data_IF_431919693696
#
_entry.id   IF_431919693696
#
_cell.length_a   1.000
_cell.length_b   1.000
_cell.length_c   1.000
_cell.angle_alpha   90.00
_cell.angle_beta   90.00
_cell.angle_gamma   90.00
#
_symmetry.space_group_name_H-M   'P 1'
#
loop_
_entity.id
_entity.type
_entity.pdbx_description
1 polymer ?
#
# COMPACT_ATOMS: atom_id res chain seq x y z
N UNK A 1 -14.52 -3.72 -16.51
CA UNK A 1 -14.10 -2.04 -16.43
C UNK A 1 -12.87 -1.92 -16.81
N UNK A 2 -12.55 -0.54 -17.01
CA UNK A 2 -11.34 -0.18 -17.45
C UNK A 2 -10.29 -0.08 -16.33
N UNK A 3 -8.91 0.10 -16.77
CA UNK A 3 -7.55 -0.18 -15.55
C UNK A 3 -7.55 1.56 -14.81
N UNK A 4 -8.19 1.11 -13.98
CA UNK A 4 -7.50 2.05 -12.56
C UNK A 4 -6.07 2.97 -12.69
N UNK A 5 -5.76 3.68 -11.73
CA UNK A 5 -4.67 4.40 -11.53
C UNK A 5 -3.96 4.65 -9.93
N UNK A 6 -3.12 3.68 -9.29
CA UNK A 6 -2.74 4.38 -8.01
C UNK A 6 -1.44 5.10 -8.03
N UNK A 7 -1.11 6.62 -7.24
CA UNK A 7 0.11 6.82 -7.21
C UNK A 7 0.79 6.62 -6.13
N UNK A 8 1.67 6.11 -5.90
CA UNK A 8 2.46 6.25 -4.43
C UNK A 8 3.18 7.85 -4.60
N UNK A 9 3.11 8.71 -4.09
CA UNK A 9 4.38 9.63 -4.08
C UNK A 9 4.87 9.92 -2.99
N UNK A 10 6.47 10.23 -3.47
CA UNK A 10 7.59 10.49 -2.18
C UNK A 10 7.22 12.01 -1.99
N UNK A 11 7.00 12.45 -1.07
CA UNK A 11 6.39 13.72 -0.99
C UNK A 11 5.08 14.33 -1.09
N UNK A 12 4.10 13.45 -0.73
CA UNK A 12 2.42 14.03 -0.81
C UNK A 12 1.68 12.60 -0.35
N UNK A 13 0.27 12.54 -0.49
CA UNK A 13 -0.69 12.40 -0.47
C UNK A 13 -0.38 10.63 -1.51
N UNK A 14 -0.98 9.74 -1.23
CA UNK A 14 -1.30 8.59 -2.43
C UNK A 14 -2.59 9.13 -2.84
N UNK A 15 -2.61 8.91 -4.49
CA UNK A 15 -3.19 9.41 -5.07
C UNK A 15 -4.41 8.00 -5.71
N UNK A 16 -5.81 8.25 -6.13
CA UNK A 16 -6.19 6.90 -6.40
C UNK A 16 -7.31 7.64 -7.58
N UNK A 17 -6.92 6.83 -8.91
CA UNK A 17 -7.92 7.93 -10.23
C UNK A 17 -8.54 6.43 -10.69
N UNK A 18 -9.92 6.97 -10.90
CA UNK A 18 -10.84 5.83 -11.79
C UNK A 18 -10.76 6.10 -13.32
N UNK A 19 -11.15 5.22 -13.90
CA UNK A 19 -10.84 5.55 -15.46
C UNK A 19 -12.22 5.04 -16.14
N UNK A 20 -12.50 6.00 -16.55
CA UNK A 20 -14.02 5.78 -17.08
C UNK A 20 -13.88 5.32 -19.10
N UNK A 21 -12.65 4.77 -19.54
CA UNK A 21 -12.46 4.86 -20.84
C UNK A 21 -11.66 5.77 -21.52
N UNK A 22 -12.09 7.13 -20.93
CA UNK A 22 -11.70 8.75 -21.33
C UNK A 22 -10.17 8.99 -20.93
N UNK A 23 -10.61 8.92 -19.40
CA UNK A 23 -10.11 9.58 -18.92
C UNK A 23 -9.92 9.62 -17.05
N UNK A 24 -9.26 9.67 -16.40
CA UNK A 24 -8.48 9.78 -15.41
C UNK A 24 -9.32 10.67 -14.28
N UNK A 25 -10.18 10.37 -12.94
CA UNK A 25 -10.53 11.24 -12.14
C UNK A 25 -9.71 11.13 -10.55
N UNK A 26 -9.37 11.79 -10.13
CA UNK A 26 -8.64 11.86 -9.01
C UNK A 26 -10.05 11.32 -7.49
N UNK A 27 -9.75 10.61 -7.24
CA UNK A 27 -10.80 10.10 -6.01
C UNK A 27 -10.13 9.33 -5.19
N UNK A 28 -9.10 9.96 -4.46
CA UNK A 28 -8.59 10.00 -3.13
C UNK A 28 -9.07 9.87 -2.13
N UNK A 29 -9.37 11.28 -2.09
CA UNK A 29 -10.57 11.65 -0.59
C UNK A 29 -11.93 10.91 -0.67
N UNK A 30 -12.25 10.88 -1.46
CA UNK A 30 -13.70 9.98 -1.67
C UNK A 30 -13.69 8.42 -1.49
N UNK A 31 -12.74 8.13 -1.76
CA UNK A 31 -12.32 6.21 -1.59
C UNK A 31 -11.46 6.25 0.03
N UNK A 32 -11.41 7.25 0.55
CA UNK A 32 -10.38 7.57 1.99
C UNK A 32 -8.61 7.20 1.57
N UNK A 33 -8.48 7.35 0.34
CA UNK A 33 -7.29 6.68 0.05
C UNK A 33 -6.14 8.20 0.21
N UNK A 34 -4.92 8.17 1.01
CA UNK A 34 -4.15 9.36 0.79
C UNK A 34 -4.84 10.84 1.81
N UNK A 35 -4.63 10.15 2.83
CA UNK A 35 -4.81 11.49 3.79
C UNK A 35 -3.69 12.06 4.68
N UNK A 36 -2.70 11.16 4.79
CA UNK A 36 -1.87 11.53 5.63
C UNK A 36 -0.18 11.68 4.34
N UNK A 37 0.89 12.88 4.18
CA UNK A 37 1.53 12.65 3.46
C UNK A 37 2.70 11.75 3.79
N UNK A 38 3.79 10.98 2.97
CA UNK A 38 4.30 10.32 3.36
C UNK A 38 5.69 9.95 2.20
N UNK A 39 6.79 9.05 2.61
CA UNK A 39 7.66 8.85 1.76
C UNK A 39 7.22 7.94 0.90
N UNK A 40 6.53 8.01 -0.13
CA UNK A 40 5.92 7.05 -0.68
C UNK A 40 6.91 6.19 -2.12
N UNK A 41 7.17 4.89 -1.62
CA UNK A 41 8.10 4.08 -2.37
C UNK A 41 7.77 3.50 -3.73
N UNK A 42 7.21 2.54 -3.37
CA UNK A 42 6.23 1.59 -3.87
C UNK A 42 4.83 1.56 -3.54
N UNK A 43 3.94 0.91 -4.68
CA UNK A 43 3.18 0.35 -4.11
C UNK A 43 2.64 -1.03 -5.19
N UNK A 44 1.95 -1.83 -4.46
CA UNK A 44 1.47 -3.29 -5.56
C UNK A 44 0.29 -3.51 -4.60
N UNK A 45 -0.53 -4.47 -5.54
CA UNK A 45 -1.67 -4.92 -5.53
C UNK A 45 -2.13 -6.52 -5.01
N UNK A 46 -2.90 -6.70 -4.43
CA UNK A 46 -2.93 -8.18 -3.47
C UNK A 46 -4.21 -8.50 -3.51
N UNK A 47 -4.96 -9.58 -3.78
CA UNK A 47 -6.50 -10.02 -2.85
C UNK A 47 -5.92 -10.58 -1.76
N UNK A 48 -5.58 -9.79 -0.67
CA UNK A 48 -4.89 -10.56 0.47
C UNK A 48 -6.18 -11.02 1.45
N UNK A 49 -7.09 -10.95 0.86
CA UNK A 49 -8.26 -11.64 1.90
C UNK A 49 -9.26 -12.52 1.47
N UNK A 50 -8.60 -12.83 -0.17
CA UNK A 50 -9.41 -14.04 -0.69
C UNK A 50 -10.84 -13.78 -1.20
N UNK A 51 -10.62 -12.40 -1.65
CA UNK A 51 -12.74 -11.66 -1.49
C UNK A 51 -12.86 -11.34 -2.85
N UNK A 52 -11.98 -11.17 -3.52
CA UNK A 52 -11.62 -10.82 -5.03
C UNK A 52 -11.59 -9.42 -5.27
N UNK A 53 -11.04 -8.70 -4.55
CA UNK A 53 -11.00 -7.22 -4.23
C UNK A 53 -9.60 -6.59 -3.80
N UNK A 54 -8.53 -6.18 -4.55
CA UNK A 54 -6.85 -6.00 -4.68
C UNK A 54 -7.03 -4.86 -3.77
N UNK A 55 -6.83 -4.96 -2.36
CA UNK A 55 -5.77 -4.22 -1.46
C UNK A 55 -4.44 -3.59 -1.96
N UNK A 56 -4.21 -2.32 -1.55
CA UNK A 56 -3.18 -1.57 -2.15
C UNK A 56 -2.02 -1.57 -0.68
N UNK A 57 -0.66 -2.26 -0.80
CA UNK A 57 -0.17 -2.14 -0.08
C UNK A 57 0.99 -0.69 -0.33
N UNK A 58 1.44 0.10 0.55
CA UNK A 58 2.51 1.30 -0.24
C UNK A 58 3.45 1.52 0.89
N UNK A 59 4.75 1.20 0.41
CA UNK A 59 6.00 0.73 1.29
C UNK A 59 6.35 2.66 1.37
N UNK A 60 6.61 2.83 2.85
CA UNK A 60 7.26 4.01 3.14
C UNK A 60 8.46 4.23 3.44
N UNK A 61 9.09 5.25 4.45
CA UNK A 61 10.10 5.50 5.30
C UNK A 61 9.83 5.18 6.72
N UNK A 62 10.18 4.30 7.71
CA UNK A 62 10.65 4.22 8.93
C UNK A 62 11.74 3.53 9.47
N UNK A 63 12.40 4.80 9.82
CA UNK A 63 13.58 4.66 10.57
C UNK A 63 13.91 5.33 11.84
N UNK A 64 14.39 4.62 13.01
CA UNK A 64 14.23 4.48 14.10
C UNK A 64 15.01 6.15 15.15
N UNK A 65 14.79 7.43 15.11
CA UNK A 65 15.68 8.33 15.67
C UNK A 65 15.97 9.25 14.03
N UNK A 66 15.54 8.96 12.48
CA UNK A 66 15.50 9.21 11.53
C UNK A 66 13.61 10.08 11.58
N UNK A 67 12.96 9.01 11.27
CA UNK A 67 11.65 9.34 10.63
C UNK A 67 10.96 8.05 10.31
N UNK A 68 9.66 8.47 11.24
CA UNK A 68 9.03 7.20 11.35
C UNK A 68 7.37 7.68 10.40
N UNK A 69 7.04 6.94 9.72
CA UNK A 69 5.39 7.49 8.56
C UNK A 69 4.73 6.01 8.83
N UNK A 70 5.61 4.59 8.46
CA UNK A 70 4.94 3.21 8.75
C UNK A 70 4.52 3.26 7.12
N UNK A 71 4.27 2.08 6.74
CA UNK A 71 3.92 1.89 6.20
C UNK A 71 1.97 1.50 5.94
N UNK A 72 1.36 1.91 4.70
CA UNK A 72 0.10 2.03 4.39
C UNK A 72 -0.31 0.25 3.84
N UNK A 73 -1.60 0.19 4.31
CA UNK A 73 -1.87 -1.10 3.76
C UNK A 73 -3.61 -1.01 3.31
N UNK A 74 -4.19 -0.19 2.54
CA UNK A 74 -5.33 0.27 2.04
C UNK A 74 -6.36 -1.39 1.69
N UNK A 75 -7.11 -1.21 2.66
CA UNK A 75 -7.82 -2.44 1.84
C UNK A 75 -9.08 -2.20 1.89
N UNK A 76 -10.15 -2.59 0.50
CA UNK A 76 -11.49 -2.10 0.80
C UNK A 76 -12.61 -2.48 1.33
N UNK A 77 -13.04 -1.87 2.06
CA UNK A 77 -14.27 -2.08 2.86
C UNK A 77 -15.40 -2.82 2.23
N UNK A 78 -15.53 -4.49 3.04
CA UNK A 78 -16.73 -4.47 2.86
C UNK A 78 -18.12 -4.27 2.41
N UNK A 79 -18.71 -4.59 1.65
CA UNK A 79 -19.88 -4.40 0.45
C UNK A 79 -19.41 -2.73 -0.93
N UNK A 80 -18.53 -2.12 -0.54
CA UNK A 80 -18.20 -1.10 -1.23
C UNK A 80 -17.41 -1.82 -2.89
N UNK A 81 -17.76 -1.09 -3.77
CA UNK A 81 -17.91 -1.52 -5.07
C UNK A 81 -17.59 0.04 -5.99
N UNK A 82 -16.92 -0.26 -7.20
CA UNK A 82 -17.01 0.85 -8.62
C UNK A 82 -16.53 1.95 -8.00
N UNK A 83 -17.70 3.18 -8.21
CA UNK A 83 -17.56 4.57 -7.99
C UNK A 83 -17.90 4.28 -6.06
N UNK A 84 -18.21 3.35 -5.54
CA UNK A 84 -18.67 3.77 -4.15
C UNK A 84 -17.64 2.88 -3.60
N UNK A 85 -16.58 2.34 -3.82
CA UNK A 85 -15.47 1.75 -3.34
C UNK A 85 -14.81 2.75 -2.42
N UNK A 86 -14.70 2.16 -0.99
CA UNK A 86 -14.13 2.72 -0.19
C UNK A 86 -12.83 1.87 0.82
N UNK A 87 -11.93 2.57 0.68
CA UNK A 87 -10.33 2.00 1.48
C UNK A 87 -10.59 2.03 3.08
N UNK A 88 -9.80 1.07 3.65
CA UNK A 88 -8.83 1.58 5.19
C UNK A 88 -7.76 1.50 5.39
N UNK A 89 -7.53 1.82 6.06
CA UNK A 89 -5.72 1.91 6.36
C UNK A 89 -5.66 0.46 7.63
N UNK A 90 -5.43 -0.59 7.71
CA UNK A 90 -5.00 -1.22 8.54
C UNK A 90 -3.60 -2.24 8.62
N UNK A 91 -2.78 -1.48 8.05
CA UNK A 91 -1.48 -1.66 7.89
C UNK A 91 -0.85 -1.79 9.92
N UNK A 92 -1.60 -0.90 10.61
CA UNK A 92 -1.28 -1.03 11.86
C UNK A 92 -1.73 -2.28 12.87
N UNK A 93 -3.21 -2.42 12.38
CA UNK A 93 -3.97 -3.09 12.88
C UNK A 93 -3.35 -4.37 12.51
N UNK A 94 -3.00 -5.00 11.25
CA UNK A 94 -2.46 -6.31 10.78
C UNK A 94 -0.72 -6.33 10.75
N UNK A 95 -0.22 -5.60 11.87
CA UNK A 95 0.93 -5.77 12.20
C UNK A 95 2.10 -5.48 11.07
N UNK A 96 1.47 -4.79 10.24
CA UNK A 96 2.84 -4.70 8.54
C UNK A 96 2.91 -2.88 8.74
N UNK A 97 2.95 -2.32 9.79
CA UNK A 97 2.89 -0.82 9.81
C UNK A 97 4.81 -0.86 9.54
N UNK A 98 5.14 -1.55 10.02
CA UNK A 98 6.46 -0.80 10.66
C UNK A 98 7.26 -1.88 9.47
N UNK A 99 8.01 -1.37 8.16
CA UNK A 99 8.39 -2.71 7.04
C UNK A 99 9.79 -2.15 7.06
N UNK A 100 10.27 -0.51 7.96
CA UNK A 100 11.89 -0.34 7.77
C UNK A 100 11.95 0.96 6.19
N UNK A 101 13.04 1.21 6.05
CA UNK A 101 13.66 2.17 5.15
C UNK A 101 13.35 1.74 3.38
N UNK A 102 11.83 1.00 3.23
CA UNK A 102 11.45 -0.35 2.23
C UNK A 102 11.40 0.94 0.73
N UNK A 103 11.99 0.00 -0.17
CA UNK A 103 12.13 0.87 -1.36
C UNK A 103 11.59 0.41 -2.72
N UNK A 104 10.89 -1.26 -1.89
CA UNK A 104 10.24 -2.64 -3.08
C UNK A 104 9.60 -3.23 -2.34
N UNK A 105 8.54 -3.79 -3.34
CA UNK A 105 7.03 -4.50 -2.62
C UNK A 105 6.68 -5.46 -3.76
N UNK A 106 6.23 -6.83 -3.30
CA UNK A 106 5.59 -7.53 -3.94
C UNK A 106 4.83 -8.60 -3.11
N UNK A 107 3.34 -8.69 -3.55
CA UNK A 107 2.53 -9.75 -3.08
C UNK A 107 2.86 -11.31 -3.92
N UNK A 108 2.79 -12.11 -3.29
CA UNK A 108 3.09 -13.45 -3.35
C UNK A 108 2.73 -14.44 -2.79
N UNK A 109 2.27 -15.91 -2.88
CA UNK A 109 1.89 -16.86 -2.29
C UNK A 109 3.28 -18.02 -2.07
N UNK A 110 3.96 -17.38 -1.34
CA UNK A 110 5.42 -17.89 -0.82
C UNK A 110 5.83 -19.31 -0.31
N UNK A 111 4.57 -19.93 0.32
CA UNK A 111 4.32 -20.78 1.31
C UNK A 111 3.04 -21.73 0.76
N UNK A 112 2.56 -21.61 -0.93
CA UNK A 112 1.42 -22.23 -1.59
C UNK A 112 0.42 -22.55 -0.70
N UNK A 113 0.03 -21.79 0.19
CA UNK A 113 -1.61 -22.17 1.18
C UNK A 113 -2.75 -21.08 0.41
N UNK A 114 -2.73 -20.83 -0.63
CA UNK A 114 -3.18 -20.13 -1.64
C UNK A 114 -3.56 -18.39 -0.77
N UNK A 115 -2.81 -18.05 -0.16
CA UNK A 115 -3.01 -16.78 0.87
C UNK A 115 -1.95 -15.98 0.03
N UNK A 116 -1.77 -14.45 -0.45
CA UNK A 116 -1.02 -14.23 -0.83
C UNK A 116 0.22 -13.25 0.67
N UNK A 117 1.65 -13.84 0.38
CA UNK A 117 2.45 -13.17 1.58
C UNK A 117 2.69 -11.98 0.75
N UNK A 118 3.24 -11.04 2.01
CA UNK A 118 4.01 -10.02 1.11
C UNK A 118 5.58 -10.27 1.81
N UNK A 119 6.52 -9.72 0.37
CA UNK A 119 7.77 -9.17 0.55
C UNK A 119 7.69 -8.22 0.28
N UNK A 120 9.09 -7.46 1.46
CA UNK A 120 9.78 -5.79 1.25
C UNK A 120 11.34 -6.24 0.99
N UNK A 121 11.98 -5.46 0.17
CA UNK A 121 12.99 -4.88 0.03
C UNK A 121 13.25 -3.73 0.24
N UNK A 122 14.51 -3.63 2.16
CA UNK A 122 14.74 -2.45 2.80
C UNK A 122 15.80 -2.44 2.19
N UNK A 123 16.69 -0.36 2.09
CA UNK A 123 17.44 -0.14 2.14
C UNK A 123 17.76 -0.14 3.39
N UNK A 124 18.84 0.95 3.02
CA UNK A 124 19.31 1.55 4.68
C UNK A 124 19.36 0.69 6.00
N UNK A 125 19.75 -0.12 5.69
CA UNK A 125 20.55 -1.26 6.89
C UNK A 125 21.58 -0.60 7.26
N UNK A 126 21.45 0.24 8.37
CA UNK A 126 22.93 0.76 9.17
C UNK A 126 23.73 -0.50 9.05
N UNK A 127 25.00 0.01 9.33
CA UNK A 127 26.21 -1.06 8.79
C UNK A 127 26.44 -1.71 9.82
N UNK A 128 25.31 -1.99 10.30
CA UNK A 128 25.68 -3.31 11.71
C UNK A 128 25.26 -4.51 10.97
N UNK A 129 26.09 -5.30 10.36
CA UNK A 129 25.93 -6.53 10.05
C UNK A 129 25.27 -7.73 10.91
N UNK A 130 24.68 -7.48 11.85
CA UNK A 130 24.35 -8.31 12.90
C UNK A 130 22.58 -8.20 12.92
N UNK A 131 21.92 -6.46 12.28
CA UNK A 131 20.49 -6.71 12.53
C UNK A 131 20.26 -7.05 10.55
N UNK A 132 19.09 -7.58 10.21
CA UNK A 132 17.93 -7.63 9.34
C UNK A 132 16.85 -6.97 9.57
#
# INVERSE_FOLDING_TARGET
>A
GHQDLFVANDYGVSELYFNNGKQFHEVGEQTGVGFAPKSGMTAAFGDILNQGKYAVYVSNISEDGVLIQGNNLWVPKEGTSGDALRYENLARELGVEMGGWSWGMQFGDLNNDGTLDLYLTNGYVSADRNKS
#
